data_IF_176909330615
#
_entry.id   IF_176909330615
#
_cell.length_a   1.000
_cell.length_b   1.000
_cell.length_c   1.000
_cell.angle_alpha   90.00
_cell.angle_beta   90.00
_cell.angle_gamma   90.00
#
_symmetry.space_group_name_H-M   'P 1'
#
loop_
_entity.id
_entity.type
_entity.pdbx_description
1 polymer ?
#
# COMPACT_ATOMS: atom_id res chain seq x y z
N UNK A 1 -6.94 -22.81 25.25
CA UNK A 1 -7.27 -22.82 26.73
C UNK A 1 -5.98 -21.81 26.90
N UNK A 2 -6.49 -21.17 27.59
CA UNK A 2 -5.41 -20.24 28.48
C UNK A 2 -4.47 -21.31 29.60
N UNK A 3 -3.07 -20.70 29.17
CA UNK A 3 -1.99 -21.44 30.36
C UNK A 3 -1.28 -20.37 30.79
N UNK A 4 -0.57 -20.95 31.75
CA UNK A 4 1.01 -19.53 32.34
C UNK A 4 1.64 -19.11 31.67
N UNK A 5 2.01 -19.72 30.36
CA UNK A 5 2.80 -19.29 29.46
C UNK A 5 1.79 -18.22 28.51
N UNK A 6 0.37 -18.12 28.35
CA UNK A 6 -0.21 -17.21 27.80
C UNK A 6 -0.28 -15.43 28.31
N UNK A 7 0.17 -15.82 29.53
CA UNK A 7 0.40 -14.52 29.95
C UNK A 7 2.03 -14.07 30.74
N UNK A 8 2.60 -14.66 30.03
CA UNK A 8 3.89 -14.65 30.24
C UNK A 8 4.35 -12.95 29.54
N UNK A 9 5.24 -12.23 29.56
CA UNK A 9 5.66 -11.26 29.26
C UNK A 9 6.49 -11.14 27.81
N UNK A 10 7.18 -12.17 27.96
CA UNK A 10 7.91 -12.97 26.77
C UNK A 10 7.38 -13.27 25.85
N UNK A 11 5.99 -14.40 26.40
CA UNK A 11 5.00 -14.67 25.37
C UNK A 11 4.53 -13.63 24.37
N UNK A 12 4.14 -12.81 24.77
CA UNK A 12 2.64 -12.03 24.65
C UNK A 12 3.44 -10.88 23.14
N UNK A 13 4.89 -10.37 23.70
CA UNK A 13 5.65 -9.85 22.97
C UNK A 13 6.24 -11.17 21.62
N UNK A 14 6.43 -11.96 21.64
CA UNK A 14 6.83 -12.71 20.36
C UNK A 14 5.48 -13.04 19.53
N UNK A 15 4.09 -12.61 20.49
CA UNK A 15 2.95 -13.16 19.11
C UNK A 15 2.27 -11.75 18.57
N UNK A 16 2.93 -10.87 19.27
CA UNK A 16 2.56 -9.55 18.64
C UNK A 16 3.59 -9.06 17.08
N UNK A 17 4.64 -9.65 17.47
CA UNK A 17 5.64 -9.62 16.45
C UNK A 17 5.22 -10.32 15.38
N UNK A 18 4.99 -11.76 15.70
CA UNK A 18 4.08 -12.45 14.60
C UNK A 18 2.78 -11.85 13.97
N UNK A 19 2.16 -11.31 14.68
CA UNK A 19 0.93 -10.73 14.15
C UNK A 19 1.30 -9.34 13.69
N UNK A 20 2.30 -8.72 13.81
CA UNK A 20 3.12 -7.55 13.19
C UNK A 20 3.48 -7.87 11.67
N UNK A 21 4.13 -8.87 11.46
CA UNK A 21 4.73 -9.49 10.63
C UNK A 21 4.20 -9.82 8.73
N UNK A 22 2.97 -10.74 10.04
CA UNK A 22 1.64 -11.24 9.49
C UNK A 22 0.51 -9.71 8.64
N UNK A 23 0.48 -9.23 9.74
CA UNK A 23 -0.08 -7.68 8.59
C UNK A 23 0.84 -6.89 7.57
N UNK A 24 2.45 -7.20 7.83
CA UNK A 24 2.84 -6.44 6.35
C UNK A 24 3.00 -7.36 5.59
N UNK A 25 3.30 -8.93 5.38
CA UNK A 25 3.06 -9.84 4.55
C UNK A 25 1.53 -9.30 3.82
N UNK A 26 0.68 -9.73 4.49
CA UNK A 26 -0.65 -9.70 4.05
C UNK A 26 -1.14 -8.74 3.17
N UNK A 27 -0.79 -7.40 4.13
CA UNK A 27 -1.20 -6.37 3.43
C UNK A 27 -0.61 -6.14 2.15
N UNK A 28 1.19 -6.32 2.02
CA UNK A 28 2.40 -6.22 1.00
C UNK A 28 1.45 -6.86 -0.16
N UNK A 29 1.40 -8.57 0.29
CA UNK A 29 0.81 -9.12 -1.02
C UNK A 29 -0.89 -8.93 -1.54
N UNK A 30 -1.57 -8.67 -0.82
CA UNK A 30 -2.60 -8.12 -1.23
C UNK A 30 -2.99 -6.78 -2.17
N UNK A 31 -2.37 -5.93 -1.66
CA UNK A 31 -1.98 -5.07 -2.08
C UNK A 31 -0.71 -4.48 -3.64
N UNK A 32 0.00 -5.60 -3.53
CA UNK A 32 0.92 -6.01 -4.96
C UNK A 32 -0.19 -6.84 -6.00
N UNK A 33 -1.49 -7.68 -5.83
CA UNK A 33 -1.95 -8.50 -6.55
C UNK A 33 -2.79 -7.32 -6.86
N UNK A 34 -3.68 -6.92 -5.94
CA UNK A 34 -4.06 -5.33 -6.42
C UNK A 34 -4.06 -4.58 -7.66
N UNK A 35 -2.84 -3.86 -7.12
CA UNK A 35 -2.12 -3.31 -7.85
C UNK A 35 -1.81 -3.62 -9.37
N UNK A 36 -1.03 -5.06 -9.36
CA UNK A 36 -1.11 -5.53 -10.75
C UNK A 36 -1.93 -5.82 -11.69
N UNK A 37 -3.15 -6.41 -11.37
CA UNK A 37 -4.44 -6.39 -11.95
C UNK A 37 -4.66 -5.02 -12.43
N UNK A 38 -4.96 -3.81 -11.23
CA UNK A 38 -5.20 -2.05 -12.22
C UNK A 38 -4.62 -2.06 -13.26
N UNK A 39 -3.31 -2.32 -12.66
CA UNK A 39 -1.78 -2.55 -14.32
C UNK A 39 -2.46 -2.50 -15.71
N UNK A 40 -2.81 -4.03 -15.47
CA UNK A 40 -3.21 -4.80 -16.17
C UNK A 40 -4.04 -4.55 -17.30
N UNK A 41 -5.22 -4.42 -16.48
CA UNK A 41 -7.11 -3.98 -16.59
C UNK A 41 -7.26 -2.35 -16.93
N UNK A 42 -6.63 -0.92 -16.44
CA UNK A 42 -7.13 -0.02 -16.99
C UNK A 42 -5.70 0.80 -16.95
N UNK A 43 -4.49 0.22 -16.59
CA UNK A 43 -3.12 1.30 -16.17
C UNK A 43 -3.26 1.97 -15.23
N UNK A 44 -1.94 1.75 -14.02
CA UNK A 44 -2.24 2.49 -12.88
C UNK A 44 -1.41 3.65 -13.08
N UNK A 45 -0.74 3.78 -13.84
CA UNK A 45 0.30 5.33 -14.07
C UNK A 45 0.36 5.78 -15.28
N UNK A 46 0.28 7.02 -15.20
CA UNK A 46 -0.31 7.96 -16.67
C UNK A 46 1.29 7.88 -17.60
N UNK A 47 1.40 8.36 -18.59
CA UNK A 47 2.58 8.58 -19.49
C UNK A 47 3.53 9.24 -19.16
N UNK A 48 4.74 8.73 -19.32
CA UNK A 48 6.05 9.59 -18.80
C UNK A 48 5.79 10.80 -19.45
N UNK A 49 5.39 11.76 -20.56
CA UNK A 49 4.89 12.76 -21.22
C UNK A 49 4.21 13.57 -20.04
N UNK A 50 2.87 12.52 -20.07
CA UNK A 50 1.74 12.93 -18.41
C UNK A 50 2.30 13.42 -17.48
N UNK A 51 3.35 12.92 -16.94
CA UNK A 51 4.25 13.00 -15.90
C UNK A 51 4.74 14.17 -15.65
N UNK A 52 5.49 14.68 -16.42
CA UNK A 52 6.52 15.72 -17.09
C UNK A 52 5.85 16.93 -17.09
N UNK A 53 4.68 17.10 -17.76
CA UNK A 53 3.66 18.10 -18.06
C UNK A 53 3.10 18.26 -16.98
N UNK A 54 2.38 17.50 -15.89
CA UNK A 54 2.08 17.88 -15.44
C UNK A 54 0.68 17.33 -14.83
N UNK A 55 0.25 16.47 -14.53
CA UNK A 55 -1.50 15.99 -14.21
C UNK A 55 -2.51 17.35 -13.74
N UNK A 56 -2.41 18.20 -13.29
CA UNK A 56 -3.09 19.20 -12.95
C UNK A 56 -3.38 19.79 -15.03
N UNK A 57 -2.61 20.15 -15.95
CA UNK A 57 -2.90 20.29 -17.20
C UNK A 57 -2.96 19.09 -17.93
N UNK A 58 -2.37 17.91 -17.74
CA UNK A 58 -2.84 16.71 -18.40
C UNK A 58 -4.12 16.19 -18.36
N UNK A 59 -4.87 15.81 -16.56
CA UNK A 59 -5.77 14.93 -16.27
C UNK A 59 -6.58 16.28 -15.61
N UNK A 60 -6.56 17.35 -15.64
CA UNK A 60 -7.54 18.17 -15.43
C UNK A 60 -7.69 19.59 -16.06
N UNK A 61 -7.30 19.76 -16.98
CA UNK A 61 -6.82 20.59 -17.97
C UNK A 61 -7.01 21.86 -16.89
N UNK A 62 -5.90 22.14 -15.88
CA UNK A 62 -6.11 23.04 -15.17
C UNK A 62 -4.51 23.77 -14.94
N UNK A 63 -3.80 24.79 -15.25
CA UNK A 63 -2.77 24.81 -14.99
C UNK A 63 -2.85 26.24 -13.81
N UNK A 64 -2.17 25.48 -12.87
CA UNK A 64 -1.81 26.01 -11.52
C UNK A 64 -1.84 27.41 -10.82
N UNK A 65 -0.68 27.62 -11.64
CA UNK A 65 0.12 29.16 -11.94
C UNK A 65 -0.90 29.29 -13.09
N UNK A 66 -1.73 30.63 -13.63
CA UNK A 66 -1.32 31.63 -14.13
C UNK A 66 -1.07 32.92 -13.88
N UNK A 67 0.28 33.17 -14.70
CA UNK A 67 0.97 34.41 -14.48
C UNK A 67 0.48 35.29 -15.45
#
# INVERSE_FOLDING_TARGET
>A
GLTPDTFTMGGQVWIQIKSVIFTIVWSGVVSFIAYKITDLVVGLRVSEEAEREGLDITSHGETAYNR
#
